data_IF_789310165570
#
_entry.id   IF_789310165570
#
_cell.length_a   1.000
_cell.length_b   1.000
_cell.length_c   1.000
_cell.angle_alpha   90.00
_cell.angle_beta   90.00
_cell.angle_gamma   90.00
#
_symmetry.space_group_name_H-M   'P 1'
#
loop_
_entity.id
_entity.type
_entity.pdbx_description
1 polymer ?
#
# COMPACT_ATOMS: atom_id res chain seq x y z
N UNK A 1 0.73 13.27 -4.35
CA UNK A 1 0.42 12.47 -3.63
C UNK A 1 -0.62 13.66 -2.77
N UNK A 2 -1.97 13.47 -1.99
CA UNK A 2 -2.73 14.40 -0.60
C UNK A 2 -2.44 12.50 -0.12
N UNK A 3 -3.18 12.94 0.79
CA UNK A 3 -3.42 11.75 1.89
C UNK A 3 -4.66 11.43 1.66
N UNK A 4 -5.81 12.10 1.29
CA UNK A 4 -7.40 11.77 0.98
C UNK A 4 -6.87 10.71 -0.47
N UNK A 5 -5.95 11.04 -1.27
CA UNK A 5 -6.01 10.33 -2.46
C UNK A 5 -5.27 8.82 -2.27
N UNK A 6 -4.26 9.30 -1.11
CA UNK A 6 -3.62 7.63 -0.65
C UNK A 6 -4.65 6.56 -0.47
N UNK A 7 -5.35 7.31 0.96
CA UNK A 7 -6.41 6.69 1.72
C UNK A 7 -7.87 6.08 0.67
N UNK A 8 -7.83 6.63 -1.07
CA UNK A 8 -8.59 6.11 -1.11
C UNK A 8 -8.44 4.99 -2.33
N UNK A 9 -6.92 5.24 -2.94
CA UNK A 9 -6.38 4.25 -3.61
C UNK A 9 -5.89 3.18 -2.85
N UNK A 10 -5.52 2.79 -1.99
CA UNK A 10 -5.67 1.70 -0.75
C UNK A 10 -7.08 1.01 -0.45
N UNK A 11 -7.95 1.54 -0.10
CA UNK A 11 -9.34 1.34 0.16
C UNK A 11 -9.55 0.40 -1.40
N UNK A 12 -9.96 1.34 -2.45
CA UNK A 12 -9.18 0.66 -4.02
C UNK A 12 -8.63 -0.56 -4.08
N UNK A 13 -7.38 -0.73 -3.51
CA UNK A 13 -6.30 -1.88 -3.99
C UNK A 13 -6.60 -2.86 -3.04
N UNK A 14 -7.41 -2.75 -2.07
CA UNK A 14 -7.64 -3.40 -1.17
C UNK A 14 -8.80 -4.37 -1.57
N UNK A 15 -10.33 -3.97 -2.51
CA UNK A 15 -11.20 -4.50 -2.81
C UNK A 15 -10.82 -4.97 -3.88
N UNK A 16 -10.08 -4.81 -4.93
CA UNK A 16 -9.33 -5.76 -5.94
C UNK A 16 -8.92 -6.90 -5.27
N UNK A 17 -7.79 -6.98 -4.12
CA UNK A 17 -7.15 -7.99 -3.59
C UNK A 17 -8.30 -9.28 -2.57
N UNK A 18 -9.65 -8.30 -2.48
CA UNK A 18 -10.67 -9.26 -1.85
C UNK A 18 -11.86 -9.90 -2.81
N UNK A 19 -11.94 -9.19 -3.58
CA UNK A 19 -12.66 -9.97 -5.48
C UNK A 19 -12.25 -11.16 -5.86
N UNK A 20 -10.71 -11.51 -5.70
CA UNK A 20 -9.93 -12.26 -6.29
C UNK A 20 -8.72 -13.67 -5.73
N UNK A 21 -9.75 -13.32 -3.91
CA UNK A 21 -8.98 -14.69 -3.56
C UNK A 21 -9.57 -15.93 -3.86
N UNK A 22 -10.26 -15.92 -5.06
CA UNK A 22 -10.87 -17.43 -5.79
C UNK A 22 -10.11 -17.56 -7.07
N UNK A 23 -9.13 -16.59 -7.42
CA UNK A 23 -8.18 -16.28 -8.62
C UNK A 23 -7.03 -16.84 -8.33
N UNK A 24 -6.21 -17.24 -9.21
CA UNK A 24 -4.75 -17.42 -9.63
C UNK A 24 -3.95 -16.20 -9.35
N UNK A 25 -4.40 -14.98 -9.49
CA UNK A 25 -4.38 -13.60 -9.93
C UNK A 25 -2.94 -13.23 -8.78
N UNK A 26 -1.93 -12.66 -9.50
CA UNK A 26 -0.54 -12.37 -8.59
C UNK A 26 -0.71 -10.56 -8.74
N UNK A 27 -0.44 -10.04 -7.32
CA UNK A 27 -0.25 -8.44 -7.43
C UNK A 27 0.98 -8.14 -6.91
N UNK A 28 1.33 -6.65 -7.19
CA UNK A 28 2.40 -6.12 -6.91
C UNK A 28 2.06 -4.55 -6.98
N UNK A 29 2.62 -4.24 -5.96
CA UNK A 29 2.53 -2.61 -5.18
C UNK A 29 3.76 -1.91 -5.53
N UNK A 30 3.42 -1.03 -6.00
CA UNK A 30 4.47 0.06 -6.30
C UNK A 30 4.34 1.49 -5.58
N UNK A 31 4.79 2.01 -4.84
CA UNK A 31 4.56 3.32 -3.90
C UNK A 31 6.01 4.28 -3.50
N UNK A 32 5.69 5.53 -3.74
CA UNK A 32 6.47 6.51 -3.46
C UNK A 32 6.53 6.55 -2.59
N UNK A 33 7.95 7.41 -2.27
CA UNK A 33 8.43 7.89 -0.81
C UNK A 33 7.08 8.71 0.04
N UNK A 34 6.76 9.96 -0.79
CA UNK A 34 5.70 10.65 -0.05
C UNK A 34 4.45 10.13 -0.22
N UNK A 35 4.25 8.98 -0.63
CA UNK A 35 2.37 8.72 -0.55
C UNK A 35 3.14 7.51 0.40
N UNK A 36 4.09 6.78 1.02
CA UNK A 36 4.77 5.93 1.94
C UNK A 36 4.32 6.53 3.22
N UNK A 37 5.03 7.97 3.21
CA UNK A 37 4.75 8.46 4.43
C UNK A 37 3.10 8.50 4.98
N UNK A 38 1.91 9.04 4.10
CA UNK A 38 0.81 9.17 4.51
C UNK A 38 0.27 7.85 4.76
N UNK A 39 0.63 6.98 3.99
CA UNK A 39 0.32 5.64 4.24
C UNK A 39 0.76 4.93 5.71
N UNK A 40 2.19 5.23 6.14
CA UNK A 40 2.38 4.70 7.50
C UNK A 40 1.78 5.62 8.15
N UNK A 41 0.81 6.39 8.18
CA UNK A 41 -0.02 7.20 9.24
C UNK A 41 -0.43 6.51 10.24
N UNK A 42 -0.96 6.82 11.38
CA UNK A 42 -1.57 5.56 12.42
C UNK A 42 -3.30 5.33 12.00
N UNK A 43 -3.68 6.13 11.70
CA UNK A 43 -5.41 5.93 10.91
C UNK A 43 -5.07 5.31 9.60
N UNK A 44 -3.89 4.75 9.00
CA UNK A 44 -3.66 4.06 7.56
C UNK A 44 -3.27 3.19 7.56
N UNK A 45 -2.14 3.06 8.75
CA UNK A 45 -1.28 2.41 8.12
C UNK A 45 -1.66 0.59 8.35
N UNK A 46 -2.54 0.42 9.14
CA UNK A 46 -3.27 -1.20 9.21
C UNK A 46 -3.82 -1.87 7.97
N UNK A 47 -4.24 -0.39 7.31
CA UNK A 47 -5.12 -0.60 5.90
C UNK A 47 -4.10 -0.60 4.59
N UNK A 48 -3.19 -0.28 5.08
CA UNK A 48 -2.24 -0.06 4.23
C UNK A 48 -1.51 -1.04 4.29
N UNK A 49 -0.95 -1.74 5.17
CA UNK A 49 -0.33 -3.28 5.45
C UNK A 49 -0.78 -4.39 4.96
N UNK A 50 -2.32 -4.69 5.40
CA UNK A 50 -3.00 -5.54 5.37
C UNK A 50 -3.08 -5.70 2.95
N UNK A 51 -3.44 -4.77 2.95
CA UNK A 51 -2.96 -4.45 1.10
C UNK A 51 -1.92 -5.34 0.60
N UNK A 52 -0.85 -4.46 1.48
CA UNK A 52 0.38 -4.72 1.51
C UNK A 52 0.89 -6.42 1.57
N UNK A 53 0.19 -6.81 2.45
CA UNK A 53 0.62 -8.29 2.20
C UNK A 53 -0.13 -9.31 1.15
N UNK A 54 -1.10 -8.73 0.87
CA UNK A 54 -1.72 -9.74 -0.12
C UNK A 54 -0.94 -9.23 -1.66
N UNK A 55 -0.19 -8.66 -1.96
CA UNK A 55 0.99 -8.69 -3.06
C UNK A 55 1.87 -9.74 -2.70
N UNK A 56 2.05 -10.22 -3.69
CA UNK A 56 3.43 -11.34 -3.78
C UNK A 56 4.65 -9.98 -3.64
N UNK A 57 4.75 -8.90 -3.84
CA UNK A 57 5.88 -8.26 -4.95
C UNK A 57 5.16 -6.67 -3.81
N UNK A 58 6.26 -5.96 -3.22
CA UNK A 58 6.02 -4.52 -3.10
C UNK A 58 7.46 -3.40 -3.41
N UNK A 59 7.66 -2.80 -4.07
CA UNK A 59 8.21 -1.82 -4.56
C UNK A 59 8.36 -0.49 -3.68
N UNK A 60 8.88 -0.31 -2.83
CA UNK A 60 9.06 1.19 -2.19
C UNK A 60 9.91 2.41 -2.71
N UNK A 61 9.74 2.88 -3.85
CA UNK A 61 10.01 3.88 -4.64
C UNK A 61 10.84 5.91 -3.79
N UNK A 62 11.63 5.83 -4.18
CA UNK A 62 11.86 7.26 -3.71
C UNK A 62 12.01 7.19 -1.91
N UNK A 63 12.23 6.29 -1.36
CA UNK A 63 12.38 6.01 0.09
C UNK A 63 13.08 6.46 1.07
N UNK A 64 13.04 7.61 1.99
CA UNK A 64 14.36 7.99 2.62
C UNK A 64 15.06 6.94 3.95
N UNK A 65 16.38 6.91 4.04
CA UNK A 65 16.71 5.74 5.06
C UNK A 65 15.36 6.03 6.04
N UNK A 66 15.02 7.14 6.46
CA UNK A 66 14.75 7.19 7.33
C UNK A 66 13.20 6.24 7.39
N UNK A 67 12.73 6.30 6.25
CA UNK A 67 10.96 5.50 6.06
C UNK A 67 10.91 3.81 5.83
N UNK A 68 12.88 3.65 5.29
CA UNK A 68 13.01 2.29 5.60
C UNK A 68 13.49 1.65 6.81
N UNK A 69 13.50 2.60 8.30
CA UNK A 69 13.54 1.92 9.40
C UNK A 69 12.30 1.86 9.79
N UNK A 70 11.37 2.45 9.47
CA UNK A 70 10.34 2.25 10.37
C UNK A 70 9.61 0.99 9.88
#
# INVERSE_FOLDING_TARGET
>A
ASKESVVQQINAGKSQLVSLAESTDVFALIIDGKSLAFALEEDTKDKFLEMAIGCTSVICCRSSPKQKAL
#
